data_IF_640942537172
#
_entry.id   IF_640942537172
#
_cell.length_a   1.000
_cell.length_b   1.000
_cell.length_c   1.000
_cell.angle_alpha   90.00
_cell.angle_beta   90.00
_cell.angle_gamma   90.00
#
_symmetry.space_group_name_H-M   'P 1'
#
loop_
_entity.id
_entity.type
_entity.pdbx_description
1 polymer ?
#
# COMPACT_ATOMS: atom_id res chain seq x y z
N UNK A 1 -8.94 -8.78 4.50
CA UNK A 1 -8.46 -7.20 5.14
C UNK A 1 -7.52 -7.29 3.98
N UNK A 2 -8.02 -6.25 3.15
CA UNK A 2 -6.93 -5.82 1.74
C UNK A 2 -6.76 -4.64 2.21
N UNK A 3 -5.33 -4.56 2.41
CA UNK A 3 -4.44 -3.22 2.82
C UNK A 3 -3.83 -2.60 1.48
N UNK A 4 -4.08 -1.43 0.97
CA UNK A 4 -3.32 -0.42 -0.02
C UNK A 4 -2.17 0.31 0.41
N UNK A 5 -1.20 0.40 -0.29
CA UNK A 5 0.17 1.25 -0.04
C UNK A 5 -0.43 2.27 -1.15
N UNK A 6 -0.13 3.44 -1.14
CA UNK A 6 -0.18 3.98 -2.24
C UNK A 6 1.16 4.40 -3.22
N UNK A 7 1.48 4.30 -4.33
CA UNK A 7 2.74 3.58 -5.07
C UNK A 7 2.47 4.99 -5.58
N UNK A 8 2.23 6.29 -5.75
CA UNK A 8 2.64 7.52 -6.77
C UNK A 8 3.74 8.19 -6.46
N UNK A 9 5.08 7.92 -5.34
CA UNK A 9 5.87 8.09 -4.98
C UNK A 9 6.66 7.73 -3.63
N UNK A 10 8.16 7.60 -3.37
CA UNK A 10 8.68 7.19 -2.17
C UNK A 10 8.45 5.41 -1.98
N UNK A 11 8.90 5.09 -0.45
CA UNK A 11 9.42 3.75 -0.14
C UNK A 11 8.26 2.72 -0.04
N UNK A 12 7.31 2.85 -1.05
CA UNK A 12 5.68 1.67 -0.67
C UNK A 12 6.94 0.24 -0.87
N UNK A 13 7.61 -0.47 -1.11
CA UNK A 13 8.02 -1.76 -1.74
C UNK A 13 7.77 -2.49 -0.49
N UNK A 14 8.55 -1.65 -0.30
CA UNK A 14 9.27 -1.91 1.86
C UNK A 14 7.54 -2.57 2.58
N UNK A 15 6.62 -1.68 2.54
CA UNK A 15 5.28 -1.57 3.30
C UNK A 15 4.45 -2.81 2.73
N UNK A 16 4.38 -3.22 1.22
CA UNK A 16 3.55 -4.08 1.18
C UNK A 16 4.61 -5.27 1.15
N UNK A 17 6.01 -5.72 1.03
CA UNK A 17 6.36 -6.59 1.65
C UNK A 17 6.20 -7.30 3.09
N UNK A 18 6.34 -6.51 3.97
CA UNK A 18 6.32 -6.28 5.26
C UNK A 18 4.85 -6.74 5.87
N UNK A 19 3.65 -6.15 5.04
CA UNK A 19 2.62 -7.07 4.96
C UNK A 19 2.08 -8.22 4.50
N UNK A 20 2.83 -8.31 3.69
CA UNK A 20 3.01 -9.95 3.31
C UNK A 20 3.45 -10.99 4.54
N UNK A 21 4.47 -10.22 4.87
CA UNK A 21 5.50 -11.40 5.94
C UNK A 21 4.51 -11.20 7.25
N UNK A 22 3.55 -10.43 7.35
CA UNK A 22 2.60 -10.32 8.43
C UNK A 22 0.79 -11.38 8.40
N UNK A 23 0.80 -11.96 6.83
CA UNK A 23 -0.42 -12.57 6.62
C UNK A 23 -1.05 -11.68 5.88
N UNK A 24 -1.13 -10.37 5.60
CA UNK A 24 -1.93 -9.44 5.29
C UNK A 24 -1.70 -9.51 3.57
N UNK A 25 -2.80 -9.10 2.99
CA UNK A 25 -2.90 -9.04 1.62
C UNK A 25 -2.93 -7.40 1.83
N UNK A 26 -1.59 -7.48 0.81
CA UNK A 26 -0.89 -5.86 0.59
C UNK A 26 -0.93 -5.47 -0.72
N UNK A 27 -1.71 -4.65 -1.36
CA UNK A 27 -1.39 -4.03 -2.66
C UNK A 27 -1.10 -2.89 -2.84
N UNK A 28 -0.38 -2.54 -4.13
CA UNK A 28 0.00 -1.13 -4.83
C UNK A 28 -1.60 -0.31 -4.74
N UNK A 29 -1.05 1.23 -4.56
CA UNK A 29 -2.59 2.10 -4.84
C UNK A 29 -2.09 3.11 -5.69
N UNK A 30 -2.23 3.20 -6.97
CA UNK A 30 -1.79 4.05 -8.13
C UNK A 30 -3.20 5.02 -8.29
N UNK A 31 -3.79 4.41 -8.48
CA UNK A 31 -5.34 5.11 -9.01
C UNK A 31 -6.49 4.94 -7.80
N UNK A 32 -7.50 6.34 -7.89
CA UNK A 32 -8.57 6.09 -7.16
C UNK A 32 -9.57 4.78 -7.37
N UNK A 33 -9.65 3.89 -8.50
CA UNK A 33 -10.22 2.77 -8.34
C UNK A 33 -9.24 1.38 -7.52
N UNK A 34 -8.51 1.64 -8.17
CA UNK A 34 -7.49 0.69 -6.74
C UNK A 34 -7.60 1.09 -5.13
N UNK A 35 -7.89 2.19 -4.92
CA UNK A 35 -8.39 2.74 -3.87
C UNK A 35 -9.60 1.98 -3.23
N UNK A 36 -10.83 2.45 -4.08
CA UNK A 36 -11.88 1.93 -3.75
C UNK A 36 -12.04 0.43 -3.55
N UNK A 37 -10.96 -0.57 -3.76
CA UNK A 37 -10.84 -2.08 -3.47
C UNK A 37 -9.98 -2.06 -2.52
N UNK A 38 -9.70 -1.48 -1.48
CA UNK A 38 -8.77 -1.72 -0.14
C UNK A 38 -9.80 -1.11 0.66
N UNK A 39 -9.59 -2.07 2.18
CA UNK A 39 -10.22 -1.41 3.42
C UNK A 39 -9.41 -0.68 4.11
N UNK A 40 -8.72 -0.49 3.79
CA UNK A 40 -7.11 0.46 4.70
C UNK A 40 -6.01 0.89 3.61
N UNK A 41 -5.54 1.60 3.86
CA UNK A 41 -4.66 2.51 3.11
C UNK A 41 -3.50 3.17 3.97
N UNK A 42 -2.20 2.81 3.26
CA UNK A 42 -0.63 3.08 3.88
C UNK A 42 -0.34 4.09 3.23
N UNK A 43 0.02 5.61 4.10
CA UNK A 43 0.42 6.58 2.86
C UNK A 43 2.58 6.26 3.35
N UNK A 44 3.24 6.00 2.57
CA UNK A 44 4.33 5.61 2.50
C UNK A 44 5.11 7.33 3.00
N UNK A 45 6.51 7.09 3.67
CA UNK A 45 7.10 8.25 3.40
C UNK A 45 7.74 8.22 2.35
N UNK A 46 8.23 9.76 2.19
CA UNK A 46 8.35 10.15 0.63
C UNK A 46 10.00 10.82 1.08
N UNK A 47 10.75 10.90 -0.17
CA UNK A 47 11.95 11.76 0.27
C UNK A 47 11.61 13.32 0.69
N UNK A 48 12.20 14.17 1.70
CA UNK A 48 12.24 15.61 1.71
C UNK A 48 13.37 16.12 1.21
#
# INVERSE_FOLDING_TARGET
>A
MKVGVLALQGAFARHVQMLGDLGVSGTEVRTADELSDVDALVLPGGES
#
